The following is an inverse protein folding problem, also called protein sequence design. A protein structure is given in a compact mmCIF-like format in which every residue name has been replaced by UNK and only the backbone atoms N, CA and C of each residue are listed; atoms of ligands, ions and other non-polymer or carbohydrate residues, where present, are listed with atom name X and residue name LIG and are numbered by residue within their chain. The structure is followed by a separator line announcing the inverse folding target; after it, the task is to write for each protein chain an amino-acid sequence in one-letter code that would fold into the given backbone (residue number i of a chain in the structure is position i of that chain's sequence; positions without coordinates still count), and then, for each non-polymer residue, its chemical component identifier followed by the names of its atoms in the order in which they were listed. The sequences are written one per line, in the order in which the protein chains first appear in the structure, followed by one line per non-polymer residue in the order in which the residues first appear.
data_IF_577497029334
#
_entry.id   IF_577497029334
#
_cell.length_a   1.000
_cell.length_b   1.000
_cell.length_c   1.000
_cell.angle_alpha   90.00
_cell.angle_beta   90.00
_cell.angle_gamma   90.00
#
_symmetry.space_group_name_H-M   'P 1'
#
loop_
_entity.id
_entity.type
_entity.pdbx_description
1 polymer ?
#
# COMPACT_ATOMS: atom_id res chain seq x y z
N UNK A 1 0.80 -42.54 -18.06
CA UNK A 1 0.68 -40.91 -18.49
C UNK A 1 1.10 -40.45 -17.23
N UNK A 2 2.40 -39.81 -16.56
CA UNK A 2 2.06 -38.84 -15.37
C UNK A 2 1.42 -37.84 -15.23
N UNK A 3 1.05 -37.54 -14.48
CA UNK A 3 0.36 -35.92 -14.00
C UNK A 3 0.93 -35.80 -12.38
N UNK A 4 1.73 -35.38 -12.11
CA UNK A 4 2.49 -34.39 -10.60
C UNK A 4 1.22 -33.85 -9.98
N UNK A 5 0.89 -34.07 -8.90
CA UNK A 5 0.10 -33.23 -7.57
C UNK A 5 1.78 -32.72 -7.30
N UNK A 6 1.98 -31.72 -7.67
CA UNK A 6 2.96 -30.64 -6.92
C UNK A 6 2.10 -29.95 -5.55
N UNK A 7 2.32 -30.74 -4.68
CA UNK A 7 1.95 -29.79 -4.00
C UNK A 7 2.84 -28.58 -3.63
N UNK A 8 2.18 -27.31 -3.89
CA UNK A 8 2.89 -25.84 -3.46
C UNK A 8 2.81 -25.71 -2.06
N UNK A 9 3.72 -25.94 -1.19
CA UNK A 9 4.09 -25.71 0.11
C UNK A 9 4.08 -24.52 0.11
N UNK A 10 2.86 -23.54 -0.10
CA UNK A 10 3.52 -21.44 0.11
C UNK A 10 3.90 -21.46 1.60
N UNK A 11 5.41 -21.54 1.27
CA UNK A 11 6.56 -20.39 2.27
C UNK A 11 5.72 -19.60 3.16
N UNK A 12 4.92 -19.77 3.71
CA UNK A 12 4.50 -18.63 4.68
C UNK A 12 5.09 -18.58 5.98
N UNK A 13 6.14 -18.09 5.73
CA UNK A 13 6.99 -17.14 7.04
C UNK A 13 6.22 -16.13 8.17
N UNK A 14 5.52 -16.73 8.71
CA UNK A 14 4.21 -15.59 9.49
C UNK A 14 5.21 -15.01 10.49
N UNK A 15 5.41 -13.40 10.01
CA UNK A 15 5.55 -12.28 11.45
C UNK A 15 4.60 -12.69 12.34
N UNK A 16 4.05 -12.72 13.40
CA UNK A 16 2.99 -12.32 14.24
C UNK A 16 1.81 -11.67 14.17
N UNK A 17 1.04 -11.79 13.24
CA UNK A 17 -0.14 -10.76 12.86
C UNK A 17 -1.14 -11.52 13.24
N UNK A 18 -1.91 -10.43 14.44
CA UNK A 18 -2.76 -10.58 14.59
C UNK A 18 -4.51 -10.94 13.52
N UNK A 19 -5.02 -11.44 13.87
CA UNK A 19 -5.96 -12.19 12.73
C UNK A 19 -6.52 -11.51 11.69
N UNK A 20 -6.81 -9.86 11.95
CA UNK A 20 -6.68 -9.04 11.18
C UNK A 20 -6.01 -8.81 10.16
N UNK A 21 -4.34 -8.60 10.60
CA UNK A 21 -3.18 -8.53 9.59
C UNK A 21 -3.04 -9.82 8.45
N UNK A 22 -3.36 -10.93 8.91
CA UNK A 22 -3.35 -11.74 8.10
C UNK A 22 -4.15 -11.71 7.00
N UNK A 23 -5.74 -11.37 7.64
CA UNK A 23 -6.91 -11.22 6.33
C UNK A 23 -6.25 -9.69 5.40
N UNK A 24 -5.67 -9.02 6.18
CA UNK A 24 -5.49 -7.48 5.40
C UNK A 24 -4.52 -7.94 4.60
N UNK A 25 -3.22 -8.83 4.42
CA UNK A 25 -1.95 -9.07 4.01
C UNK A 25 -2.68 -9.96 2.55
N UNK A 26 -3.66 -10.97 2.45
CA UNK A 26 -4.67 -11.83 1.76
C UNK A 26 -5.06 -10.26 0.86
N UNK A 27 -5.73 -9.70 1.20
CA UNK A 27 -6.60 -8.78 0.26
C UNK A 27 -5.29 -7.73 -0.37
N UNK A 28 -4.74 -7.56 0.21
CA UNK A 28 -3.48 -6.82 -0.81
C UNK A 28 -2.70 -7.48 -1.91
N UNK A 29 -2.87 -9.01 -1.43
CA UNK A 29 -2.16 -10.24 -2.61
C UNK A 29 -2.98 -10.08 -3.97
N UNK A 30 -4.49 -10.01 -3.55
CA UNK A 30 -5.22 -10.06 -4.60
C UNK A 30 -5.56 -8.93 -5.21
N UNK A 31 -4.96 -7.47 -4.86
CA UNK A 31 -5.38 -6.06 -4.96
C UNK A 31 -4.44 -5.85 -6.33
N UNK A 32 -5.31 -5.63 -7.33
CA UNK A 32 -5.07 -4.94 -8.49
C UNK A 32 -3.72 -4.01 -8.55
N UNK A 33 -3.25 -3.29 -8.04
CA UNK A 33 -2.25 -2.44 -7.91
C UNK A 33 -1.33 -3.21 -7.02
N UNK A 34 -1.58 -3.23 -5.49
CA UNK A 34 -0.85 -3.62 -4.71
C UNK A 34 0.31 -4.87 -4.32
N UNK A 35 -0.99 -6.22 -5.36
CA UNK A 35 -0.13 -7.31 -5.29
C UNK A 35 1.00 -7.31 -6.28
N UNK A 36 1.42 -6.38 -7.02
CA UNK A 36 2.70 -6.06 -7.79
C UNK A 36 3.76 -4.75 -7.00
N UNK A 37 3.27 -4.26 -6.07
CA UNK A 37 3.92 -3.06 -6.02
C UNK A 37 3.14 -2.08 -6.08
N UNK A 38 3.34 -0.95 -5.32
CA UNK A 38 3.28 0.22 -5.06
C UNK A 38 2.50 1.12 -3.96
N UNK A 39 1.50 2.14 -4.17
CA UNK A 39 0.64 2.22 -2.55
C UNK A 39 -0.89 2.92 -2.53
N UNK A 40 -1.67 2.45 -2.55
CA UNK A 40 -3.29 2.68 -2.49
C UNK A 40 -3.69 3.20 -0.76
N UNK A 41 -5.19 3.59 -1.02
CA UNK A 41 -5.80 3.40 0.19
C UNK A 41 -7.14 2.51 0.26
N UNK A 42 -7.07 1.46 0.51
CA UNK A 42 -7.88 0.37 0.80
C UNK A 42 -8.67 0.24 1.77
N UNK A 43 -10.32 0.03 1.75
CA UNK A 43 -11.63 0.30 3.19
C UNK A 43 -11.32 -1.47 3.32
N UNK A 44 -11.40 -1.98 4.90
CA UNK A 44 -11.24 -3.32 5.04
C UNK A 44 -11.97 -3.04 6.44
N UNK A 45 -13.26 -3.50 7.03
CA UNK A 45 -13.51 -3.88 7.82
C UNK A 45 -14.08 -2.55 8.54
N UNK A 46 -15.05 -1.33 7.57
CA UNK A 46 -15.07 -0.01 7.75
C UNK A 46 -13.67 0.56 8.42
N UNK A 47 -12.70 0.06 7.83
CA UNK A 47 -11.45 0.91 8.42
C UNK A 47 -10.87 0.93 7.31
N UNK A 48 -10.53 2.63 6.73
CA UNK A 48 -9.20 2.30 6.04
C UNK A 48 -7.83 2.55 6.22
N UNK A 49 -7.52 1.89 5.66
CA UNK A 49 -5.80 1.46 5.39
C UNK A 49 -5.08 3.01 4.05
N UNK A 50 -4.03 3.70 4.53
CA UNK A 50 -2.85 3.54 3.45
C UNK A 50 -1.84 2.63 3.40
N UNK A 51 -1.25 1.74 2.44
CA UNK A 51 -0.99 1.04 2.49
C UNK A 51 -0.09 1.24 1.27
N UNK A 52 1.55 0.28 1.84
CA UNK A 52 2.26 0.50 0.66
C UNK A 52 3.23 -0.59 0.53
N UNK A 53 3.21 -1.43 -0.73
CA UNK A 53 3.95 -2.50 -1.35
C UNK A 53 5.03 -2.23 -1.99
N UNK A 54 6.50 -3.13 -1.25
CA UNK A 54 7.53 -2.88 -2.38
C UNK A 54 7.73 -3.85 -3.32
N UNK A 55 7.82 -4.58 -4.01
CA UNK A 55 8.87 -5.70 -4.74
C UNK A 55 10.35 -5.18 -4.62
N UNK A 56 11.22 -6.25 -4.18
CA UNK A 56 12.84 -6.32 -4.23
C UNK A 56 12.67 -7.86 -4.65
N UNK A 57 14.09 -7.42 -6.03
CA UNK A 57 14.76 -8.99 -6.37
C UNK A 57 15.40 -9.34 -5.15
N UNK A 58 15.26 -10.48 -4.87
CA UNK A 58 15.56 -11.57 -4.11
C UNK A 58 17.67 -12.22 -3.97
N UNK A 59 17.60 -12.12 -5.20
CA UNK A 59 19.25 -12.45 -5.26
C UNK A 59 19.33 -13.28 -4.74
N UNK A 60 21.12 -12.83 -4.12
CA UNK A 60 21.78 -13.59 -2.74
C UNK A 60 21.28 -12.75 -1.20
N UNK A 61 20.62 -12.03 -1.67
CA UNK A 61 20.11 -11.36 -0.33
C UNK A 61 19.49 -11.77 0.70
N UNK A 62 20.37 -11.68 2.03
CA UNK A 62 19.26 -12.04 3.05
C UNK A 62 18.01 -12.23 3.31
N UNK A 63 16.82 -12.65 4.10
CA UNK A 63 15.68 -11.91 4.50
C UNK A 63 15.91 -10.76 5.54
N UNK A 64 16.55 -10.29 6.33
CA UNK A 64 16.78 -8.92 6.94
C UNK A 64 17.43 -8.17 6.19
N UNK A 65 18.15 -8.51 4.68
CA UNK A 65 18.49 -7.52 3.78
C UNK A 65 17.21 -7.09 3.33
N UNK A 66 16.49 -7.91 2.77
CA UNK A 66 15.35 -7.68 2.03
C UNK A 66 14.01 -6.88 2.70
N UNK A 67 13.54 -7.37 4.09
CA UNK A 67 12.81 -6.47 4.86
C UNK A 67 13.68 -5.18 5.01
N UNK A 68 14.55 -4.81 5.10
CA UNK A 68 15.19 -3.66 5.27
C UNK A 68 14.98 -2.56 3.87
N UNK A 69 15.49 -3.17 2.83
CA UNK A 69 14.97 -2.99 1.52
C UNK A 69 13.67 -2.38 1.25
N UNK A 70 12.87 -3.45 1.81
CA UNK A 70 11.46 -3.49 1.41
C UNK A 70 10.69 -2.53 2.01
N UNK A 71 10.96 -2.50 3.13
CA UNK A 71 10.55 -1.16 4.08
C UNK A 71 10.67 -0.04 3.30
N UNK A 72 11.94 0.23 3.42
CA UNK A 72 12.89 2.02 2.63
C UNK A 72 11.78 2.34 1.33
N UNK A 73 11.71 1.12 0.44
CA UNK A 73 11.18 1.51 -1.00
C UNK A 73 9.39 1.13 -0.73
N UNK A 74 9.09 0.46 0.45
CA UNK A 74 7.69 0.79 0.32
C UNK A 74 7.54 2.12 0.96
N UNK A 75 7.73 2.75 1.71
CA UNK A 75 8.27 4.35 2.27
C UNK A 75 8.21 4.72 1.30
N UNK A 76 8.73 4.60 0.29
CA UNK A 76 8.61 5.51 -0.96
C UNK A 76 7.66 5.48 -1.84
N UNK A 77 7.24 4.77 -1.80
CA UNK A 77 5.96 4.23 -2.76
C UNK A 77 4.68 5.40 -2.42
N UNK A 78 4.61 5.18 -0.53
CA UNK A 78 3.39 5.73 0.41
C UNK A 78 3.92 6.85 -0.28
N UNK A 79 5.19 7.85 0.11
CA UNK A 79 5.42 9.05 -0.38
C UNK A 79 4.90 9.53 -1.95
N UNK A 80 5.42 8.60 -2.94
CA UNK A 80 5.09 9.37 -3.86
C UNK A 80 3.36 9.25 -4.39
N UNK A 81 2.90 8.35 -3.58
CA UNK A 81 1.60 8.24 -3.74
C UNK A 81 0.78 9.73 -3.34
N UNK A 82 1.00 10.11 -2.14
CA UNK A 82 0.91 11.30 -1.71
C UNK A 82 1.62 12.71 -2.06
N UNK A 83 2.56 12.46 -2.74
CA UNK A 83 2.79 13.86 -3.72
C UNK A 83 2.33 14.00 -4.62
N UNK A 84 2.29 12.42 -5.37
CA UNK A 84 1.32 12.74 -6.78
C UNK A 84 -0.02 13.27 -6.70
N UNK A 85 -0.94 12.27 -5.55
CA UNK A 85 -2.24 13.42 -5.33
C UNK A 85 -2.00 14.46 -4.90
N UNK A 86 -0.91 15.48 -4.38
CA UNK A 86 -0.73 16.84 -4.03
C UNK A 86 -0.75 17.36 -5.60
N UNK A 87 -0.37 16.95 -6.73
CA UNK A 87 0.11 17.59 -7.55
C UNK A 87 -1.39 17.74 -8.31
N UNK A 88 -2.30 16.21 -8.61
CA UNK A 88 -3.25 16.17 -8.95
C UNK A 88 -3.99 16.94 -8.25
N UNK A 89 -4.38 17.40 -6.97
CA UNK A 89 -5.15 18.02 -6.07
C UNK A 89 -4.86 19.28 -6.13
N UNK A 90 -3.85 19.70 -6.67
CA UNK A 90 -3.59 21.61 -6.79
C UNK A 90 -3.71 21.40 -8.24
N UNK A 91 -3.84 20.53 -9.22
CA UNK A 91 -4.32 21.09 -10.91
C UNK A 91 -5.80 20.95 -10.72
N UNK A 92 -6.52 20.39 -9.72
CA UNK A 92 -7.73 20.60 -9.32
C UNK A 92 -8.51 21.35 -8.75
N UNK A 93 -7.32 22.57 -7.82
CA UNK A 93 -7.81 23.61 -7.34
C UNK A 93 -7.90 24.72 -8.14
N UNK A 94 -6.63 24.72 -9.00
CA UNK A 94 -6.49 25.56 -10.16
C UNK A 94 -7.85 25.46 -11.17
N UNK A 95 -8.21 24.51 -11.22
CA UNK A 95 -9.01 23.76 -12.24
C UNK A 95 -10.70 24.16 -11.69
N UNK A 96 -10.97 24.24 -10.46
CA UNK A 96 -11.92 24.63 -9.99
C UNK A 96 -12.23 25.96 -9.71
N UNK A 97 -11.10 26.89 -9.88
CA UNK A 97 -10.93 28.40 -9.79
C UNK A 97 -11.16 28.69 -11.14
N UNK A 98 -11.89 28.08 -11.75
CA UNK A 98 -12.21 28.03 -13.17
C UNK A 98 -13.48 28.05 -14.04
N UNK A 99 -13.92 26.89 -13.27
CA UNK A 99 -15.21 26.06 -13.49
C UNK A 99 -16.59 26.31 -12.51
N UNK A 100 -17.30 27.95 -12.43
CA UNK A 100 -18.67 27.84 -12.20
C UNK A 100 -19.32 26.35 -13.13
N UNK A 101 -19.80 25.83 -12.78
CA UNK A 101 -21.40 24.96 -12.89
C UNK A 101 -22.22 24.69 -11.66
N UNK A 102 -23.39 24.63 -11.98
CA UNK A 102 -24.73 25.28 -11.16
C UNK A 102 -25.49 23.72 -10.50
N UNK A 103 -24.98 22.40 -10.54
CA UNK A 103 -25.82 21.72 -10.06
C UNK A 103 -25.76 20.80 -8.80
N UNK A 104 -24.98 21.14 -7.51
CA UNK A 104 -25.21 20.84 -6.33
C UNK A 104 -25.27 19.71 -5.69
N UNK A 105 -24.41 18.38 -6.56
CA UNK A 105 -24.17 17.39 -5.67
C UNK A 105 -22.75 17.53 -5.87
N UNK A 106 -22.05 17.05 -4.33
CA UNK A 106 -20.77 17.08 -4.22
C UNK A 106 -20.23 15.37 -3.27
N UNK A 107 -19.76 15.00 -3.62
CA UNK A 107 -19.33 13.62 -2.90
C UNK A 107 -17.76 13.54 -3.75
N UNK A 108 -16.95 14.20 -2.90
CA UNK A 108 -15.44 14.25 -2.65
C UNK A 108 -15.10 15.29 -1.21
N UNK A 109 -15.47 14.60 -0.02
CA UNK A 109 -14.95 15.45 1.74
C UNK A 109 -13.91 14.48 1.74
N UNK A 110 -14.12 13.09 2.26
CA UNK A 110 -13.26 12.39 2.93
C UNK A 110 -11.99 11.97 2.41
N UNK A 111 -11.74 11.78 1.16
CA UNK A 111 -10.72 11.77 0.71
C UNK A 111 -9.76 12.95 0.43
N UNK A 112 -10.13 13.92 0.11
CA UNK A 112 -9.90 15.33 -0.03
C UNK A 112 -9.00 16.10 1.53
N UNK A 113 -9.63 16.21 2.27
CA UNK A 113 -9.54 16.37 3.85
C UNK A 113 -8.64 15.55 4.57
N UNK A 114 -8.83 14.32 4.05
CA UNK A 114 -8.19 13.45 4.82
C UNK A 114 -6.09 13.17 3.50
N UNK A 115 -6.06 13.76 2.07
CA UNK A 115 -4.75 14.27 1.65
C UNK A 115 -4.70 14.86 2.45
N UNK A 116 -4.95 16.29 2.65
CA UNK A 116 -4.65 17.71 2.90
C UNK A 116 -4.09 17.17 4.41
N UNK A 117 -4.69 16.36 5.40
CA UNK A 117 -3.87 16.01 6.45
C UNK A 117 -2.81 15.48 6.25
N UNK A 118 -2.35 14.49 5.86
CA UNK A 118 -1.23 13.99 4.91
C UNK A 118 -0.19 14.50 4.39
N UNK A 119 -0.55 15.75 4.06
CA UNK A 119 0.61 17.01 3.57
C UNK A 119 1.14 17.69 4.54
N UNK A 120 0.50 18.28 5.30
CA UNK A 120 1.29 19.08 6.37
C UNK A 120 2.30 18.35 7.27
N UNK A 121 2.30 16.89 7.01
CA UNK A 121 2.87 15.94 8.27
C UNK A 121 4.04 15.22 7.34
N UNK A 122 4.11 14.86 5.72
CA UNK A 122 4.76 14.05 5.30
C UNK A 122 6.05 13.42 5.95
N UNK A 123 6.92 13.83 6.60
CA UNK A 123 8.08 13.35 7.16
C UNK A 123 7.76 12.60 8.35
N UNK A 124 7.03 13.10 9.40
CA UNK A 124 6.60 12.77 10.67
C UNK A 124 5.19 11.12 10.22
N UNK A 125 4.62 11.96 9.32
CA UNK A 125 3.53 10.55 8.92
C UNK A 125 4.04 9.01 8.47
N UNK A 126 5.51 9.12 7.74
CA UNK A 126 5.90 7.77 7.26
C UNK A 126 6.54 7.09 8.33
N UNK A 127 6.96 7.73 9.36
CA UNK A 127 7.28 7.12 10.83
C UNK A 127 6.58 6.43 11.19
N UNK A 128 5.74 6.75 10.86
CA UNK A 128 3.89 5.88 11.63
C UNK A 128 3.55 4.91 10.98
N UNK A 129 3.92 4.58 10.07
CA UNK A 129 3.72 3.46 9.10
C UNK A 129 4.51 1.72 9.64
N UNK A 130 3.48 0.84 9.69
CA UNK A 130 3.67 0.11 10.57
C UNK A 130 3.95 -1.26 9.71
N UNK A 131 4.94 -1.97 9.77
CA UNK A 131 5.21 -3.20 9.15
C UNK A 131 4.10 -4.17 9.28
N UNK A 132 3.22 -4.91 8.07
CA UNK A 132 2.32 -5.52 8.17
C UNK A 132 2.64 -6.73 7.39
N UNK A 133 3.95 -7.14 7.11
CA UNK A 133 4.52 -8.39 6.74
C UNK A 133 4.73 -8.83 5.12
N UNK A 134 5.30 -9.91 4.38
CA UNK A 134 6.15 -9.90 3.59
C UNK A 134 5.06 -11.36 2.86
N UNK A 135 5.84 -11.20 1.32
CA UNK A 135 5.29 -12.62 0.75
C UNK A 135 6.53 -12.71 -0.34
N UNK A 136 6.29 -14.14 -1.17
CA UNK A 136 7.21 -14.05 -2.26
C UNK A 136 6.34 -14.41 -3.33
N UNK A 137 7.27 -14.11 -4.70
CA UNK A 137 6.18 -14.48 -5.59
C UNK A 137 6.63 -15.98 -5.78
N UNK A 138 5.86 -16.73 -6.84
CA UNK A 138 5.91 -17.97 -6.55
C UNK A 138 7.30 -18.79 -6.91
N UNK A 139 7.72 -18.25 -7.64
CA UNK A 139 8.91 -18.86 -8.22
C UNK A 139 10.37 -18.11 -7.23
N UNK A 140 10.12 -17.22 -6.33
CA UNK A 140 10.84 -16.79 -4.93
C UNK A 140 11.88 -15.96 -5.79
N UNK A 141 11.84 -15.44 -7.03
CA UNK A 141 12.79 -14.33 -7.83
C UNK A 141 12.26 -12.89 -7.00
N UNK A 142 10.82 -12.62 -6.60
CA UNK A 142 10.68 -11.47 -6.17
C UNK A 142 10.25 -11.25 -4.66
N UNK A 143 10.59 -10.76 -3.51
CA UNK A 143 10.35 -10.64 -2.22
C UNK A 143 9.36 -9.28 -2.01
N UNK A 144 8.15 -9.17 -1.88
CA UNK A 144 7.47 -8.28 -1.24
C UNK A 144 7.09 -7.88 -0.13
N UNK A 145 6.98 -6.79 0.48
CA UNK A 145 7.31 -6.06 1.58
C UNK A 145 5.93 -5.04 1.72
N UNK A 146 4.78 -5.40 2.62
CA UNK A 146 3.91 -4.29 2.96
C UNK A 146 4.13 -3.65 4.31
N UNK A 147 3.41 -2.68 4.31
CA UNK A 147 3.38 -1.47 5.48
C UNK A 147 2.19 -0.83 5.60
N UNK A 148 1.96 -0.42 6.42
CA UNK A 148 -0.05 -0.04 6.38
C UNK A 148 0.17 1.12 7.41
N UNK A 149 -0.60 2.10 7.77
CA UNK A 149 -1.52 3.05 8.65
C UNK A 149 -2.92 2.88 8.51
N UNK A 150 -3.57 2.22 9.35
CA UNK A 150 -4.79 2.83 9.74
C UNK A 150 -5.01 4.38 9.70
N UNK A 151 -6.28 4.70 8.96
CA UNK A 151 -6.67 6.25 8.99
C UNK A 151 -7.82 6.02 10.01
N UNK A 152 -7.65 6.91 10.93
CA UNK A 152 -8.86 7.76 11.17
C UNK A 152 -10.15 8.17 10.50
N UNK A 153 -11.00 7.70 10.72
CA UNK A 153 -12.29 8.47 10.25
C UNK A 153 -12.81 9.64 10.55
#
# INVERSE_FOLDING_TARGET
MRIQKILLITGMILFCLTGQGQELLKVLQSHPVLAWGGSDVITYNDTSFLVGVAAVEVGTKTIASLCRVGMVKAQKEVVTFISGAEITSSESMLTTETVVDTNGHRTLIVNDTYREQIREDSHGFVKTLQPLGFWYEEDQSVFYYAIYKPLKP
#
